data_IF_452139009853
#
_entry.id   IF_452139009853
#
_cell.length_a   1.000
_cell.length_b   1.000
_cell.length_c   1.000
_cell.angle_alpha   90.00
_cell.angle_beta   90.00
_cell.angle_gamma   90.00
#
_symmetry.space_group_name_H-M   'P 1'
#
loop_
_entity.id
_entity.type
_entity.pdbx_description
1 polymer ?
#
# COMPACT_ATOMS: atom_id res chain seq x y z
N UNK A 1 -29.05 -14.80 9.75
CA UNK A 1 -27.57 -14.06 10.72
C UNK A 1 -26.91 -13.50 9.64
N UNK A 2 -26.04 -14.60 9.00
CA UNK A 2 -24.93 -14.18 8.03
C UNK A 2 -25.22 -13.42 7.01
N UNK A 3 -26.24 -13.50 6.25
CA UNK A 3 -26.78 -12.40 5.02
C UNK A 3 -26.98 -10.67 6.15
N UNK A 4 -26.94 -11.07 7.19
CA UNK A 4 -27.70 -9.92 7.38
C UNK A 4 -26.08 -8.99 8.15
N UNK A 5 -25.39 -9.88 9.03
CA UNK A 5 -23.99 -9.26 8.98
C UNK A 5 -23.23 -9.07 7.64
N UNK A 6 -23.25 -9.76 6.85
CA UNK A 6 -22.23 -9.55 5.07
C UNK A 6 -22.84 -7.90 4.92
N UNK A 7 -24.77 -7.50 5.01
CA UNK A 7 -25.27 -6.54 4.20
C UNK A 7 -24.30 -5.81 5.20
N UNK A 8 -24.38 -5.68 6.56
CA UNK A 8 -24.24 -4.75 7.59
C UNK A 8 -22.69 -4.29 7.31
N UNK A 9 -22.20 -5.36 6.97
CA UNK A 9 -20.61 -5.11 6.78
C UNK A 9 -20.65 -3.88 5.79
N UNK A 10 -20.89 -4.65 4.85
CA UNK A 10 -21.29 -3.82 3.50
C UNK A 10 -21.32 -2.94 3.22
N UNK A 11 -22.56 -2.11 3.43
CA UNK A 11 -22.86 -0.95 4.41
C UNK A 11 -22.11 -0.12 4.87
N UNK A 12 -21.03 -0.42 6.25
CA UNK A 12 -20.60 0.13 6.65
C UNK A 12 -19.21 0.71 6.30
N UNK A 13 -18.37 -0.47 5.33
CA UNK A 13 -17.28 -0.08 4.41
C UNK A 13 -17.46 0.56 3.29
N UNK A 14 -18.63 0.57 2.82
CA UNK A 14 -18.93 1.53 1.49
C UNK A 14 -18.24 3.00 1.81
N UNK A 15 -17.73 3.92 0.72
CA UNK A 15 -17.42 5.12 0.32
C UNK A 15 -18.74 5.45 -0.17
N UNK A 16 -19.56 6.37 -0.26
CA UNK A 16 -20.47 6.88 -0.42
C UNK A 16 -19.80 8.38 -1.47
N UNK A 17 -20.45 9.42 -2.34
CA UNK A 17 -19.75 9.84 -2.96
C UNK A 17 -19.51 11.55 -2.12
N UNK A 18 -20.02 11.31 -0.91
CA UNK A 18 -19.75 12.46 0.25
C UNK A 18 -19.00 12.31 1.40
N UNK A 19 -18.07 10.92 1.27
CA UNK A 19 -17.22 10.85 2.38
C UNK A 19 -16.08 11.75 2.28
N UNK A 20 -15.53 12.62 3.67
CA UNK A 20 -14.53 13.19 4.21
C UNK A 20 -13.52 11.92 4.60
N UNK A 21 -13.86 10.99 4.38
CA UNK A 21 -12.68 10.22 4.60
C UNK A 21 -11.53 10.53 4.31
N UNK A 22 -11.05 10.84 3.11
CA UNK A 22 -9.36 11.13 2.93
C UNK A 22 -9.22 12.49 3.54
N UNK A 23 -9.65 13.69 3.81
CA UNK A 23 -9.56 14.77 4.47
C UNK A 23 -9.29 14.41 6.05
N UNK A 24 -10.63 13.74 6.49
CA UNK A 24 -10.24 13.12 7.85
C UNK A 24 -9.33 12.06 8.58
N UNK A 25 -8.82 11.36 7.61
CA UNK A 25 -7.50 10.69 7.81
C UNK A 25 -5.93 11.12 7.35
N UNK A 26 -6.27 12.26 6.48
CA UNK A 26 -4.81 13.24 6.62
C UNK A 26 -3.98 13.10 7.90
N UNK A 27 -2.82 12.66 7.96
CA UNK A 27 -2.15 12.68 9.03
C UNK A 27 -1.92 11.14 9.18
N UNK A 28 -2.45 10.29 8.52
CA UNK A 28 -2.52 9.07 8.33
C UNK A 28 -2.12 7.70 9.61
N UNK A 29 -1.27 7.70 9.83
CA UNK A 29 -0.73 7.03 11.00
C UNK A 29 -1.08 7.70 12.49
N UNK A 30 -1.32 8.35 12.57
CA UNK A 30 -1.74 9.67 13.60
C UNK A 30 -3.25 9.58 14.18
N UNK A 31 -3.91 9.28 12.57
CA UNK A 31 -5.34 9.18 13.27
C UNK A 31 -6.24 7.83 13.12
N UNK A 32 -7.47 8.23 13.97
CA UNK A 32 -7.25 7.08 14.82
C UNK A 32 -8.59 6.35 13.34
N UNK A 33 -9.33 6.86 12.99
CA UNK A 33 -10.13 7.05 11.91
C UNK A 33 -9.24 6.18 11.02
N UNK A 34 -8.59 6.72 10.68
CA UNK A 34 -6.98 5.87 9.24
C UNK A 34 -7.34 4.57 9.50
N UNK A 35 -7.06 4.28 10.88
CA UNK A 35 -6.67 2.68 11.37
C UNK A 35 -7.41 2.07 11.64
N UNK A 36 -8.69 2.03 11.97
CA UNK A 36 -9.94 1.73 12.12
C UNK A 36 -10.71 1.50 10.47
N UNK A 37 -10.66 2.22 9.58
CA UNK A 37 -10.82 2.21 8.12
C UNK A 37 -10.39 1.61 7.63
N UNK A 38 -8.43 1.35 7.64
CA UNK A 38 -7.78 0.72 7.02
C UNK A 38 -7.81 -0.94 7.68
N UNK A 39 -8.50 -1.09 9.05
CA UNK A 39 -8.14 -2.37 9.28
C UNK A 39 -9.35 -3.20 8.97
N UNK A 40 -10.42 -3.31 8.49
CA UNK A 40 -11.35 -4.18 7.48
C UNK A 40 -11.17 -4.03 6.11
N UNK A 41 -10.12 -3.15 5.82
CA UNK A 41 -9.83 -3.09 3.97
C UNK A 41 -8.33 -4.13 3.61
N UNK A 42 -8.21 -4.29 2.54
CA UNK A 42 -7.00 -4.64 2.10
C UNK A 42 -6.11 -3.79 1.87
N UNK A 43 -4.69 -2.97 2.06
CA UNK A 43 -4.01 -2.17 2.10
C UNK A 43 -3.22 -1.97 0.80
N UNK A 44 -3.18 -1.59 -0.77
CA UNK A 44 -1.99 -1.92 -1.43
C UNK A 44 -0.62 -1.87 -1.15
N UNK A 45 0.11 -1.40 0.12
CA UNK A 45 1.03 -1.85 0.95
C UNK A 45 1.55 -3.46 1.35
N UNK A 46 -0.01 -4.26 1.13
CA UNK A 46 0.13 -5.55 1.39
C UNK A 46 -0.52 -6.42 -0.11
N UNK A 47 -0.38 -6.23 -1.15
CA UNK A 47 -0.52 -6.46 -1.83
C UNK A 47 0.09 -7.34 -3.39
N UNK A 48 1.70 -6.80 -2.52
CA UNK A 48 2.30 -7.99 -3.17
C UNK A 48 2.47 -9.42 -2.03
N UNK A 49 2.44 -9.95 -1.14
CA UNK A 49 2.16 -10.57 -0.31
C UNK A 49 1.06 -11.57 -0.68
N UNK A 50 -0.38 -10.71 -0.41
CA UNK A 50 -1.29 -11.53 -0.68
C UNK A 50 -1.54 -12.02 -2.52
N UNK A 51 -0.71 -11.31 -3.26
CA UNK A 51 -1.02 -12.04 -4.93
C UNK A 51 0.05 -12.93 -5.01
N UNK A 52 0.89 -12.92 -4.26
CA UNK A 52 1.99 -14.26 -4.64
C UNK A 52 1.54 -15.35 -3.28
N UNK A 53 0.58 -15.47 -2.96
CA UNK A 53 0.46 -16.18 -2.00
C UNK A 53 -0.49 -17.17 -2.12
N UNK A 54 -0.61 -18.84 -1.76
CA UNK A 54 -1.87 -19.87 -2.47
C UNK A 54 -2.45 -19.38 -1.01
N UNK A 55 -3.92 -19.29 -1.21
CA UNK A 55 -5.51 -19.31 0.00
C UNK A 55 -4.62 -20.14 0.98
N UNK A 56 -4.31 -21.28 0.84
CA UNK A 56 -4.27 -22.27 1.93
C UNK A 56 -3.38 -21.85 2.82
N UNK A 57 -2.16 -20.72 2.51
CA UNK A 57 -0.93 -20.76 3.29
C UNK A 57 -1.08 -19.53 3.92
N UNK A 58 -2.01 -18.50 3.71
CA UNK A 58 -2.31 -17.76 4.56
C UNK A 58 -2.56 -17.18 5.99
N UNK A 59 -2.83 -18.22 6.78
CA UNK A 59 -3.18 -17.87 7.75
C UNK A 59 -2.65 -16.90 8.69
N UNK A 60 -1.48 -17.28 8.64
CA UNK A 60 -0.43 -16.06 9.40
C UNK A 60 -0.35 -14.92 8.81
N UNK A 61 -0.83 -14.63 7.38
CA UNK A 61 -0.70 -13.53 7.14
C UNK A 61 -1.90 -12.34 7.50
N UNK A 62 -3.05 -13.75 7.44
CA UNK A 62 -4.98 -12.99 7.38
C UNK A 62 -4.44 -12.57 9.33
N UNK A 63 -3.97 -13.28 10.14
CA UNK A 63 -3.21 -13.15 11.36
C UNK A 63 -2.81 -11.61 11.48
N UNK A 64 -2.09 -11.73 10.78
CA UNK A 64 -0.93 -10.59 10.74
C UNK A 64 -2.13 -8.93 10.26
N UNK A 65 -2.53 -9.24 9.25
CA UNK A 65 -3.19 -8.06 8.45
C UNK A 65 -4.08 -7.61 9.71
N UNK A 66 -5.12 -8.70 10.54
CA UNK A 66 -6.26 -8.18 10.95
C UNK A 66 -6.07 -7.76 12.65
N UNK A 67 -4.93 -8.68 13.04
CA UNK A 67 -4.80 -8.95 14.35
C UNK A 67 -3.01 -8.09 14.89
N UNK A 68 -2.14 -8.32 13.20
CA UNK A 68 -0.71 -7.98 14.17
C UNK A 68 -0.19 -6.91 14.98
N UNK A 69 0.11 -7.20 16.09
CA UNK A 69 0.52 -6.10 16.84
C UNK A 69 1.72 -4.73 15.97
N UNK A 70 2.03 -3.62 16.80
CA UNK A 70 1.77 -1.92 16.21
C UNK A 70 3.73 -2.33 16.63
N UNK A 71 4.51 -3.28 16.15
CA UNK A 71 5.80 -3.32 16.43
C UNK A 71 6.40 -2.76 15.52
N UNK A 72 6.84 -1.76 15.88
CA UNK A 72 7.98 -0.45 14.97
C UNK A 72 9.43 -1.28 14.88
N UNK A 73 9.59 -1.24 13.45
CA UNK A 73 11.22 -1.83 13.33
C UNK A 73 11.89 -0.76 13.44
N UNK A 74 13.07 -0.70 13.77
CA UNK A 74 14.27 0.35 13.53
C UNK A 74 14.21 1.03 11.88
N UNK A 75 13.85 0.31 10.78
CA UNK A 75 13.85 0.81 9.23
C UNK A 75 12.06 1.31 9.41
N UNK A 76 10.96 1.45 9.90
CA UNK A 76 9.94 1.55 9.98
C UNK A 76 10.30 3.08 10.61
N UNK A 77 10.90 3.45 11.97
CA UNK A 77 10.87 4.63 12.78
C UNK A 77 11.78 5.56 11.71
N UNK A 78 13.07 4.98 11.17
CA UNK A 78 13.84 5.73 10.51
C UNK A 78 13.09 6.23 9.42
N UNK A 79 11.76 5.35 8.63
CA UNK A 79 11.16 5.87 7.56
C UNK A 79 10.33 6.96 7.84
N UNK A 80 9.41 6.96 9.16
CA UNK A 80 8.65 8.13 9.85
C UNK A 80 8.89 9.10 10.00
N UNK A 81 10.40 9.14 10.51
CA UNK A 81 11.13 10.11 11.09
C UNK A 81 11.64 11.07 9.68
N UNK A 82 11.88 10.21 8.68
CA UNK A 82 12.82 11.00 7.54
C UNK A 82 11.46 11.44 6.46
N UNK A 83 10.83 10.87 6.49
CA UNK A 83 9.35 11.19 5.16
C UNK A 83 9.26 12.17 4.89
N UNK A 84 9.11 13.64 5.88
CA UNK A 84 8.46 14.74 5.46
C UNK A 84 9.87 15.38 5.50
N UNK A 85 11.44 15.29 5.63
CA UNK A 85 12.23 15.32 4.88
C UNK A 85 12.55 15.01 3.58
N UNK A 86 12.20 14.15 3.53
CA UNK A 86 12.23 13.19 2.00
C UNK A 86 11.26 14.25 0.94
N UNK A 87 10.36 14.71 1.20
CA UNK A 87 8.84 15.25 0.60
C UNK A 87 9.28 16.73 0.19
N UNK A 88 10.02 17.10 1.51
CA UNK A 88 10.41 18.62 1.76
C UNK A 88 11.62 18.49 0.01
N UNK A 89 12.20 17.54 0.27
CA UNK A 89 13.65 17.29 -0.99
C UNK A 89 13.05 16.86 -2.10
N UNK A 90 12.10 16.99 -2.23
CA UNK A 90 11.38 16.01 -3.73
C UNK A 90 10.76 17.25 -4.18
N UNK A 91 9.57 18.08 -3.45
CA UNK A 91 9.27 19.23 -3.45
C UNK A 91 10.24 20.56 -4.28
N UNK A 92 11.33 20.32 -3.41
CA UNK A 92 12.32 21.58 -3.82
C UNK A 92 13.19 20.84 -5.30
N UNK A 93 13.38 19.87 -5.15
CA UNK A 93 14.63 19.15 -6.55
C UNK A 93 13.38 19.47 -7.97
N UNK A 94 12.24 18.83 -8.07
CA UNK A 94 11.50 19.16 -8.77
C UNK A 94 11.24 20.66 -8.72
N UNK A 95 11.01 21.32 -8.08
CA UNK A 95 10.23 22.63 -7.90
C UNK A 95 8.38 22.31 -8.22
N UNK A 96 8.22 21.30 -7.82
CA UNK A 96 6.76 20.80 -7.52
C UNK A 96 6.15 20.87 -6.24
N UNK A 97 4.95 21.07 -6.36
CA UNK A 97 3.90 21.21 -4.55
C UNK A 97 3.68 19.72 -4.80
N UNK A 98 3.44 19.08 -3.62
CA UNK A 98 3.40 17.59 -2.86
C UNK A 98 2.18 17.95 -2.01
N UNK A 99 0.82 17.39 -1.99
CA UNK A 99 -0.37 17.71 -1.12
C UNK A 99 0.01 16.10 -0.01
N UNK A 100 -0.49 16.59 1.16
CA UNK A 100 -0.69 15.77 2.11
C UNK A 100 -1.92 14.97 1.72
N UNK A 101 -1.83 13.42 2.14
CA UNK A 101 -3.18 12.70 1.51
C UNK A 101 -3.57 12.08 2.79
N UNK A 102 -5.07 11.47 2.77
CA UNK A 102 -5.31 10.81 3.59
C UNK A 102 -5.45 9.68 3.34
N UNK A 103 -6.52 8.50 3.99
CA UNK A 103 -6.93 7.31 3.06
C UNK A 103 -7.78 7.11 1.86
N UNK A 104 -7.37 6.88 1.10
CA UNK A 104 -8.44 6.31 -0.28
C UNK A 104 -9.43 4.93 -0.31
N UNK A 105 -10.42 4.62 -0.91
CA UNK A 105 -10.88 3.72 -1.07
C UNK A 105 -11.42 2.87 -1.98
N UNK A 106 -11.35 2.13 -2.86
CA UNK A 106 -11.80 2.11 -4.09
C UNK A 106 -13.31 1.80 -4.23
N UNK A 107 -14.10 3.01 -4.71
CA UNK A 107 -15.66 3.23 -5.01
C UNK A 107 -16.01 1.16 -5.31
N UNK A 108 -15.83 0.84 -6.72
CA UNK A 108 -16.16 -0.57 -6.56
C UNK A 108 -15.77 -1.61 -6.34
N UNK A 109 -14.75 -1.31 -5.61
CA UNK A 109 -14.28 -2.40 -4.43
C UNK A 109 -14.07 -2.48 -3.16
N UNK A 110 -14.73 -1.91 -2.49
CA UNK A 110 -14.65 -1.06 -0.85
C UNK A 110 -13.73 -1.85 0.55
N UNK A 111 -13.59 -2.80 0.18
CA UNK A 111 -12.86 -3.60 0.21
C UNK A 111 -11.29 -3.42 0.28
N UNK A 112 -11.27 -2.51 -0.51
CA UNK A 112 -9.48 -1.92 -0.97
C UNK A 112 -9.33 -0.68 -0.56
N UNK A 113 -8.26 -0.56 -0.07
CA UNK A 113 -7.78 1.02 0.38
C UNK A 113 -6.49 1.09 0.14
N UNK A 114 -5.87 2.60 0.19
CA UNK A 114 -4.64 2.74 -0.31
C UNK A 114 -4.37 4.41 0.73
N UNK A 115 -3.12 4.60 1.10
CA UNK A 115 -2.69 5.99 1.57
C UNK A 115 -1.10 6.31 0.94
N UNK A 116 -1.03 7.19 -0.39
CA UNK A 116 -0.51 7.58 -0.96
C UNK A 116 0.60 8.23 -0.18
N UNK A 117 1.98 8.17 -0.06
CA UNK A 117 2.92 9.89 0.62
C UNK A 117 2.60 11.42 0.03
N UNK A 118 2.06 11.15 -0.94
CA UNK A 118 1.67 12.38 -1.52
C UNK A 118 0.96 12.30 -3.08
N UNK A 119 0.07 13.39 -3.14
CA UNK A 119 -0.87 14.15 -4.01
C UNK A 119 0.15 14.61 -5.04
N UNK A 120 0.22 14.78 -6.36
CA UNK A 120 0.91 15.54 -7.37
C UNK A 120 0.23 16.07 -8.45
N UNK A 121 -0.54 17.18 -8.20
CA UNK A 121 -0.96 17.63 -9.40
C UNK A 121 -2.77 17.08 -9.55
N UNK A 122 -3.21 16.86 -10.31
CA UNK A 122 -4.41 16.35 -10.70
C UNK A 122 -4.72 14.75 -11.01
N UNK A 123 -3.08 14.16 -11.23
CA UNK A 123 -3.20 12.87 -11.81
C UNK A 123 -2.02 12.39 -11.64
N UNK A 124 -0.99 12.66 -10.25
CA UNK A 124 0.41 12.22 -10.26
C UNK A 124 0.32 11.72 -8.55
N UNK A 125 1.27 10.93 -8.11
CA UNK A 125 1.03 10.35 -6.91
C UNK A 125 3.05 10.27 -6.20
N UNK A 126 2.81 10.45 -4.99
CA UNK A 126 4.73 10.04 -4.55
C UNK A 126 4.39 9.03 -3.81
N UNK A 127 5.16 8.63 -3.53
CA UNK A 127 6.12 7.37 -2.55
C UNK A 127 7.27 7.57 -2.76
N UNK A 128 7.06 7.51 -1.16
CA UNK A 128 8.49 7.92 -0.59
C UNK A 128 9.26 6.70 0.00
N UNK A 129 10.63 6.02 0.16
CA UNK A 129 11.23 5.24 0.53
C UNK A 129 12.70 5.56 1.53
N UNK A 130 12.53 5.76 2.56
CA UNK A 130 14.06 5.93 3.45
C UNK A 130 14.40 4.49 3.69
N UNK A 131 15.39 3.81 3.04
CA UNK A 131 15.64 2.85 3.21
C UNK A 131 16.98 2.84 4.59
N UNK A 132 16.64 2.37 5.77
CA UNK A 132 17.44 2.24 6.82
C UNK A 132 18.93 2.23 6.30
N UNK A 133 18.52 0.76 5.48
CA UNK A 133 19.99 0.01 5.31
C UNK A 133 21.43 1.00 4.51
N UNK A 134 20.40 2.38 3.64
CA UNK A 134 21.23 3.01 3.12
C UNK A 134 21.74 3.95 3.44
N UNK A 135 20.83 4.03 4.84
CA UNK A 135 20.94 5.47 5.42
C UNK A 135 22.71 6.64 5.04
N UNK A 136 23.75 6.17 5.07
CA UNK A 136 25.05 6.52 4.55
C UNK A 136 25.47 6.11 3.18
N UNK A 137 25.01 6.13 2.24
CA UNK A 137 24.84 5.53 0.98
C UNK A 137 25.33 7.04 0.53
N UNK A 138 26.16 6.85 -0.27
CA UNK A 138 26.70 8.33 -1.62
C UNK A 138 26.25 7.99 -2.50
N UNK A 139 25.70 6.57 -2.82
CA UNK A 139 25.18 6.37 -4.35
C UNK A 139 24.26 5.31 -4.10
N UNK A 140 23.06 5.91 -4.21
CA UNK A 140 21.35 5.10 -3.86
C UNK A 140 21.44 4.26 -4.98
N UNK A 141 21.44 4.64 -6.55
CA UNK A 141 21.17 4.12 -7.56
C UNK A 141 22.03 2.46 -7.50
N UNK A 142 23.25 2.67 -7.30
CA UNK A 142 24.31 1.59 -7.16
C UNK A 142 23.43 0.40 -5.89
N UNK A 143 23.34 1.14 -4.87
CA UNK A 143 22.86 0.70 -3.50
C UNK A 143 21.95 -0.05 -3.43
N UNK A 144 20.55 0.07 -4.37
CA UNK A 144 19.23 -0.15 -4.65
C UNK A 144 19.53 -1.52 -6.05
N UNK A 145 20.17 -0.87 -6.64
CA UNK A 145 20.46 -2.34 -8.05
C UNK A 145 21.20 -3.98 -7.24
N UNK A 146 21.96 -3.38 -6.77
CA UNK A 146 23.17 -4.44 -5.74
C UNK A 146 22.36 -5.22 -4.56
N UNK A 147 21.22 -4.44 -4.01
CA UNK A 147 20.30 -4.81 -3.16
C UNK A 147 19.23 -5.57 -3.50
N UNK A 148 18.99 -7.20 -3.14
CA UNK A 148 17.81 -7.95 -3.51
C UNK A 148 16.37 -7.35 -2.86
N UNK A 149 16.75 -6.69 -1.90
CA UNK A 149 15.18 -6.01 -1.26
C UNK A 149 14.92 -4.91 -2.14
N UNK A 150 15.73 -4.31 -2.88
CA UNK A 150 15.11 -3.02 -3.56
C UNK A 150 15.33 -3.51 -5.19
N UNK A 151 16.15 -3.94 -5.72
CA UNK A 151 16.09 -4.73 -6.97
C UNK A 151 15.54 -4.58 -8.17
N UNK A 152 16.71 -2.86 -8.34
CA UNK A 152 16.22 -2.37 -9.64
C UNK A 152 17.26 -2.73 -10.56
N UNK A 153 16.64 -2.89 -11.79
CA UNK A 153 17.29 -2.68 -13.01
C UNK A 153 17.70 -1.70 -13.59
N UNK A 154 19.39 -1.73 -14.07
CA UNK A 154 19.69 -0.59 -14.28
C UNK A 154 20.25 -0.95 -16.31
N UNK A 155 19.74 -0.33 -17.09
CA UNK A 155 19.57 -0.27 -18.16
C UNK A 155 20.86 -0.13 -19.23
N UNK A 156 21.31 -0.04 -20.03
CA UNK A 156 22.70 -0.02 -20.73
C UNK A 156 22.61 1.22 -20.88
N UNK A 157 21.41 2.16 -21.49
CA UNK A 157 20.92 3.18 -21.47
C UNK A 157 21.26 3.98 -19.87
N UNK A 158 21.75 3.53 -19.33
CA UNK A 158 21.60 3.88 -17.52
C UNK A 158 20.37 4.53 -17.18
N UNK A 159 19.19 4.25 -17.74
CA UNK A 159 17.90 4.41 -17.37
C UNK A 159 17.31 3.41 -16.55
N UNK A 160 16.71 3.26 -15.79
CA UNK A 160 16.39 2.58 -14.16
C UNK A 160 14.69 2.21 -13.84
N UNK A 161 15.04 0.71 -14.27
CA UNK A 161 13.32 0.09 -14.49
C UNK A 161 12.90 -0.56 -12.71
N UNK A 162 11.99 0.04 -12.55
CA UNK A 162 11.30 -1.06 -11.36
C UNK A 162 10.80 -2.35 -12.11
N UNK A 163 10.85 -3.98 -11.73
CA UNK A 163 10.64 -4.51 -11.76
C UNK A 163 8.85 -5.21 -11.54
N UNK A 164 8.20 -5.75 -12.61
CA UNK A 164 6.91 -5.60 -12.30
C UNK A 164 6.73 -6.52 -10.73
N UNK A 165 7.75 -7.59 -10.71
CA UNK A 165 7.68 -8.40 -9.37
C UNK A 165 7.93 -7.81 -8.45
N UNK A 166 8.61 -6.58 -8.01
CA UNK A 166 8.69 -5.95 -6.97
C UNK A 166 7.60 -5.61 -6.05
N UNK A 167 7.78 -5.46 -5.02
CA UNK A 167 6.71 -4.96 -3.89
C UNK A 167 5.98 -3.33 -4.10
N UNK A 168 7.20 -3.00 -4.65
CA UNK A 168 6.48 -1.30 -4.56
C UNK A 168 5.87 -1.45 -6.15
N UNK A 169 6.16 -1.91 -6.81
CA UNK A 169 5.49 -1.81 -8.23
C UNK A 169 3.77 -2.32 -7.83
N UNK A 170 3.60 -3.42 -7.08
CA UNK A 170 2.38 -3.93 -6.80
C UNK A 170 1.78 -2.73 -5.66
N UNK A 171 2.61 -2.52 -4.69
CA UNK A 171 1.72 -1.21 -3.72
C UNK A 171 1.32 0.09 -4.63
N UNK A 172 2.27 -0.10 -5.72
CA UNK A 172 1.76 1.56 -6.62
C UNK A 172 0.84 1.29 -7.24
N UNK A 173 0.97 0.49 -8.00
CA UNK A 173 -0.33 -0.33 -9.02
C UNK A 173 -1.63 -0.40 -8.28
N UNK A 174 -1.83 -0.39 -6.95
CA UNK A 174 -2.54 -0.39 -6.23
C UNK A 174 -3.47 1.01 -5.90
N UNK A 175 -2.16 1.79 -5.81
CA UNK A 175 -2.57 2.93 -5.31
C UNK A 175 -3.38 3.92 -6.77
N UNK A 176 -2.30 3.79 -7.54
CA UNK A 176 -2.82 4.47 -9.11
C UNK A 176 -4.39 3.73 -9.74
N UNK A 177 -4.63 2.56 -9.39
CA UNK A 177 -5.80 2.13 -9.88
C UNK A 177 -7.48 2.97 -8.38
N UNK A 178 -6.78 2.52 -7.17
CA UNK A 178 -7.81 3.28 -6.05
C UNK A 178 -7.83 4.77 -6.37
N UNK A 179 -7.09 5.20 -6.60
CA UNK A 179 -7.07 7.03 -6.30
C UNK A 179 -7.12 7.32 -8.41
N UNK A 180 -7.78 6.62 -9.17
CA UNK A 180 -8.17 6.70 -10.72
C UNK A 180 -6.82 7.78 -10.73
N UNK A 181 -5.56 7.52 -10.79
CA UNK A 181 -4.49 8.68 -11.15
C UNK A 181 -3.62 7.92 -12.19
N UNK A 182 -2.49 8.39 -12.90
CA UNK A 182 -2.23 8.22 -14.40
C UNK A 182 -0.52 7.64 -13.72
N UNK A 183 0.00 8.43 -12.63
CA UNK A 183 1.32 7.73 -13.02
C UNK A 183 1.86 8.27 -11.36
N UNK A 184 2.85 7.47 -10.79
CA UNK A 184 3.39 7.49 -9.07
C UNK A 184 5.00 7.64 -9.09
N UNK A 185 5.46 8.74 -8.94
CA UNK A 185 6.91 8.56 -8.55
C UNK A 185 7.75 8.09 -7.24
N UNK A 186 7.88 6.93 -7.40
CA UNK A 186 9.08 6.66 -6.02
C UNK A 186 9.60 7.12 -6.08
N UNK A 187 10.12 7.41 -5.16
CA UNK A 187 11.09 8.23 -4.25
C UNK A 187 11.82 7.81 -3.52
N UNK A 188 13.18 7.37 -3.45
CA UNK A 188 14.61 6.22 -2.48
C UNK A 188 15.24 8.20 -2.14
N UNK A 189 15.06 8.15 -0.80
CA UNK A 189 16.08 9.04 0.23
C UNK A 189 16.86 8.34 1.15
N UNK A 190 18.39 8.81 1.21
CA UNK A 190 19.19 8.26 1.81
C UNK A 190 20.11 9.95 2.60
N UNK A 191 19.62 10.86 2.56
CA UNK A 191 20.31 12.12 3.42
C UNK A 191 21.12 12.34 2.33
N UNK A 192 22.14 12.13 1.30
CA UNK A 192 23.04 12.76 0.59
C UNK A 192 22.35 12.57 -0.53
N UNK A 193 21.84 11.71 -0.98
CA UNK A 193 21.36 11.26 -2.42
C UNK A 193 20.35 10.62 -2.51
N UNK A 194 19.37 10.74 -3.77
CA UNK A 194 18.01 10.38 -3.85
C UNK A 194 18.13 9.75 -5.31
N UNK A 195 16.92 8.75 -5.51
CA UNK A 195 16.34 8.05 -6.99
C UNK A 195 15.17 8.38 -6.97
N UNK A 196 14.39 8.62 -8.28
CA UNK A 196 13.23 8.76 -8.60
C UNK A 196 13.00 7.66 -9.54
N UNK A 197 12.04 7.30 -9.63
CA UNK A 197 11.61 6.42 -10.46
C UNK A 197 9.83 6.30 -10.94
N UNK A 198 9.97 6.56 -12.10
CA UNK A 198 7.93 6.85 -12.46
C UNK A 198 7.91 6.02 -13.04
N UNK A 199 6.56 5.47 -11.86
CA UNK A 199 5.94 4.03 -12.37
C UNK A 199 4.45 4.72 -13.16
N UNK A 200 4.23 3.95 -14.65
CA UNK A 200 2.71 4.61 -15.14
C UNK A 200 1.50 3.57 -14.57
N UNK A 201 0.23 3.87 -14.67
CA UNK A 201 -0.65 3.14 -14.27
C UNK A 201 -0.89 1.88 -15.32
N UNK A 202 -1.24 0.66 -14.87
CA UNK A 202 -0.98 -0.60 -15.72
C UNK A 202 -2.16 -1.14 -15.37
N UNK A 203 -3.30 -0.88 -16.56
CA UNK A 203 -4.50 -1.62 -16.39
C UNK A 203 -4.48 -3.14 -16.30
N UNK A 204 -3.86 -3.41 -17.46
CA UNK A 204 -3.51 -4.98 -17.82
C UNK A 204 -3.41 -5.54 -16.21
N UNK A 205 -1.82 -5.51 -15.51
CA UNK A 205 -1.89 -5.70 -14.39
C UNK A 205 -2.55 -5.63 -13.31
N UNK A 206 -3.59 -4.59 -13.06
CA UNK A 206 -4.26 -4.49 -12.45
C UNK A 206 -5.93 -5.35 -12.50
N UNK A 207 -6.14 -6.12 -13.72
CA UNK A 207 -7.07 -6.65 -14.27
C UNK A 207 -6.94 -7.83 -13.72
N UNK A 208 -5.46 -7.92 -14.14
CA UNK A 208 -5.25 -9.67 -13.84
C UNK A 208 -5.30 -10.38 -12.47
N UNK A 209 -4.92 -9.14 -11.48
CA UNK A 209 -4.73 -9.41 -10.05
C UNK A 209 -6.33 -9.26 -9.31
N UNK A 210 -6.94 -8.12 -9.98
CA UNK A 210 -8.08 -7.57 -8.73
C UNK A 210 -9.05 -9.20 -8.36
N UNK A 211 -9.42 -9.87 -9.21
CA UNK A 211 -9.88 -11.09 -8.79
C UNK A 211 -9.49 -12.19 -7.82
N UNK A 212 -7.84 -12.04 -7.65
CA UNK A 212 -7.40 -12.65 -6.72
C UNK A 212 -7.69 -11.89 -5.17
N UNK A 213 -7.43 -10.68 -4.88
CA UNK A 213 -7.53 -9.54 -4.66
C UNK A 213 -9.02 -10.12 -3.82
N UNK A 214 -10.05 -10.13 -4.51
CA UNK A 214 -11.02 -10.02 -4.18
C UNK A 214 -11.01 -11.42 -3.65
N UNK A 215 -11.20 -12.52 -3.96
CA UNK A 215 -10.61 -13.92 -3.51
C UNK A 215 -10.09 -14.04 -2.35
N UNK A 216 -8.98 -13.52 -2.14
CA UNK A 216 -8.55 -13.18 -0.88
C UNK A 216 -9.59 -12.60 0.08
N UNK A 217 -9.98 -11.49 0.13
CA UNK A 217 -11.01 -11.03 0.81
C UNK A 217 -12.10 -11.48 1.28
N UNK A 218 -12.61 -12.11 0.39
CA UNK A 218 -14.55 -12.92 0.55
C UNK A 218 -13.76 -14.12 1.42
N UNK A 219 -12.73 -15.12 0.97
CA UNK A 219 -13.03 -16.39 1.43
C UNK A 219 -12.35 -16.08 3.01
N UNK A 220 -11.39 -15.34 3.10
CA UNK A 220 -10.20 -15.06 4.42
C UNK A 220 -10.21 -14.04 5.89
N UNK A 221 -10.52 -12.61 4.92
CA UNK A 221 -10.60 -11.51 5.86
C UNK A 221 -11.69 -11.35 6.14
N UNK A 222 -12.84 -11.71 5.48
CA UNK A 222 -14.20 -10.92 5.68
C UNK A 222 -14.85 -12.20 6.76
N UNK A 223 -14.49 -13.98 5.83
CA UNK A 223 -14.67 -14.67 7.15
C UNK A 223 -14.19 -14.49 8.41
N UNK A 224 -12.98 -13.80 8.71
CA UNK A 224 -12.36 -14.08 10.10
C UNK A 224 -13.21 -12.53 10.71
N UNK A 225 -13.42 -11.42 9.82
CA UNK A 225 -14.33 -10.16 10.55
C UNK A 225 -15.52 -10.67 10.71
N UNK A 226 -16.13 -11.25 10.30
CA UNK A 226 -17.49 -12.22 10.56
C UNK A 226 -17.71 -13.15 11.57
N UNK A 227 -16.55 -13.89 11.53
CA UNK A 227 -16.69 -15.25 12.86
C UNK A 227 -15.10 -14.77 13.33
N UNK A 228 -14.83 -14.45 14.14
CA UNK A 228 -13.20 -14.14 14.29
C UNK A 228 -13.06 -15.88 14.90
N UNK A 229 -12.45 -16.32 14.41
CA UNK A 229 -11.57 -17.87 14.65
C UNK A 229 -10.35 -18.23 14.67
N UNK A 230 -9.47 -17.18 14.51
CA UNK A 230 -7.87 -17.21 14.58
C UNK A 230 -7.84 -16.62 16.09
N UNK A 231 -8.50 -15.85 16.34
CA UNK A 231 -8.37 -15.45 18.15
C UNK A 231 -9.18 -16.65 18.95
N UNK A 232 -9.77 -17.80 18.39
CA UNK A 232 -10.37 -18.71 19.04
C UNK A 232 -9.09 -20.08 18.56
N UNK A 233 -8.34 -20.08 18.31
CA UNK A 233 -7.64 -21.17 17.53
C UNK A 233 -8.43 -22.24 16.78
N UNK A 234 -9.10 -21.84 15.95
CA UNK A 234 -10.00 -22.26 15.08
C UNK A 234 -9.74 -21.92 13.28
N UNK A 235 -9.95 -23.15 12.74
CA UNK A 235 -9.66 -23.10 10.92
C UNK A 235 -10.40 -22.36 10.66
N UNK A 236 -10.04 -21.42 9.55
CA UNK A 236 -10.98 -20.22 9.05
C UNK A 236 -11.98 -21.19 8.09
N UNK A 237 -13.40 -20.31 8.06
CA UNK A 237 -14.92 -20.89 7.93
C UNK A 237 -14.23 -20.98 6.13
N UNK A 238 -14.21 -22.00 5.80
CA UNK A 238 -14.96 -22.08 3.93
C UNK A 238 -15.65 -21.77 3.63
N UNK A 239 -16.18 -20.67 3.70
CA UNK A 239 -17.26 -19.97 2.58
C UNK A 239 -17.82 -20.46 1.31
N UNK A 240 -18.47 -21.60 1.18
CA UNK A 240 -18.96 -22.17 -0.08
C UNK A 240 -19.64 -20.83 -0.77
N UNK A 241 -18.83 -19.86 -1.46
CA UNK A 241 -19.66 -18.79 -2.16
C UNK A 241 -20.11 -19.44 -3.12
#
# INVERSE_FOLDING_TARGET
MYNILLKNHFEKISVTCNNDLEECTRGQWISERWREEKSVRLSSSSFKEILCRRLSSSANLVKRLLYGSRLTTKAMRYGLANEEIARKSYSSKYSIDVKDCGLFVDPENPYLCTSPDGLIRSDGLLEIKCPYSAKNSKNLKEFCASNKKYGLTIHDDGSIHLPSTHKFYYQIQGQLNITNRQWCDLFLWCGDDTLTIRVKRDKHFWNNNLPKLKQFYFNLILTEILDPRVRRNMPFLKLKL
#
